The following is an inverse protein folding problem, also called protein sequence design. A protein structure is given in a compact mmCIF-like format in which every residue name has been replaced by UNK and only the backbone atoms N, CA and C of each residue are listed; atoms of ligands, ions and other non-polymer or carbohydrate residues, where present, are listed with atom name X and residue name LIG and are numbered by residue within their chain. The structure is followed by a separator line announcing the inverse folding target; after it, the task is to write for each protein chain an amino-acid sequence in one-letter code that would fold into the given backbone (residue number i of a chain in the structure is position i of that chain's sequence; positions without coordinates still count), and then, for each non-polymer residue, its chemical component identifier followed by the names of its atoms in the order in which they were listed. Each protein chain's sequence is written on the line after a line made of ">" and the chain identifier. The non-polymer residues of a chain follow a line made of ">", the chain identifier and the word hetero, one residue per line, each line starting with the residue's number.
data_IF_446080940261
#
_entry.id   IF_446080940261
#
_cell.length_a   1.000
_cell.length_b   1.000
_cell.length_c   1.000
_cell.angle_alpha   90.00
_cell.angle_beta   90.00
_cell.angle_gamma   90.00
#
_symmetry.space_group_name_H-M   'P 1'
#
loop_
_entity.id
_entity.type
_entity.pdbx_description
1 polymer ?
#
# COMPACT_ATOMS: atom_id res chain seq x y z
N UNK A 1 2.79 35.24 6.10
CA UNK A 1 1.73 34.30 6.91
C UNK A 1 2.51 33.04 6.82
N UNK A 2 3.31 32.73 7.26
CA UNK A 2 4.00 31.72 6.87
C UNK A 2 4.12 30.82 8.28
N UNK A 3 3.04 30.65 9.52
CA UNK A 3 2.57 30.72 11.02
C UNK A 3 2.92 29.25 11.47
N UNK A 4 3.08 28.17 10.49
CA UNK A 4 2.89 27.03 11.26
C UNK A 4 4.32 26.19 10.22
N UNK A 5 5.07 26.29 11.08
CA UNK A 5 6.86 26.00 10.35
C UNK A 5 6.20 24.53 10.81
N UNK A 6 6.74 23.53 10.21
CA UNK A 6 6.68 21.79 10.41
C UNK A 6 7.40 21.51 11.75
N UNK A 7 8.12 22.31 12.18
CA UNK A 7 8.68 22.19 13.48
C UNK A 7 7.48 22.29 14.87
N UNK A 8 6.16 23.16 14.29
CA UNK A 8 4.96 23.23 15.46
C UNK A 8 4.26 22.14 15.46
N UNK A 9 4.29 20.92 14.32
CA UNK A 9 3.59 19.95 14.31
C UNK A 9 3.90 18.81 14.69
N UNK A 10 5.72 18.82 14.72
CA UNK A 10 6.31 18.26 15.26
C UNK A 10 5.76 18.34 16.67
N UNK A 11 6.45 19.43 17.74
CA UNK A 11 5.84 19.40 19.09
C UNK A 11 4.60 19.00 19.52
N UNK A 12 3.15 19.64 18.52
CA UNK A 12 1.60 18.87 18.78
C UNK A 12 1.96 17.59 18.46
N UNK A 13 2.31 17.05 18.06
CA UNK A 13 2.46 15.73 17.48
C UNK A 13 2.88 14.72 18.86
N UNK A 14 4.24 14.84 19.13
CA UNK A 14 4.85 14.92 20.26
C UNK A 14 3.86 14.84 21.95
N UNK A 15 3.02 16.37 21.87
CA UNK A 15 2.24 16.42 22.70
C UNK A 15 1.34 15.84 23.03
N UNK A 16 0.27 15.43 21.46
CA UNK A 16 -0.08 14.70 22.08
C UNK A 16 -0.66 12.97 22.13
N UNK A 17 0.97 12.76 21.91
CA UNK A 17 1.28 11.16 22.02
C UNK A 17 1.73 10.86 23.31
N UNK A 18 2.14 12.18 23.87
CA UNK A 18 2.29 12.24 25.28
C UNK A 18 0.96 12.15 25.93
N UNK A 19 0.07 12.70 26.15
CA UNK A 19 -1.31 12.59 26.48
C UNK A 19 -2.36 11.22 26.18
N UNK A 20 -2.05 11.25 25.23
CA UNK A 20 -2.76 9.76 25.16
C UNK A 20 -2.14 8.73 25.64
N UNK A 21 -0.68 8.60 25.98
CA UNK A 21 0.00 7.72 25.68
C UNK A 21 0.12 6.78 24.73
N UNK A 22 1.48 6.48 24.50
CA UNK A 22 2.02 5.07 23.87
C UNK A 22 0.68 3.87 23.59
N UNK A 23 0.80 3.58 24.42
CA UNK A 23 -0.17 2.20 24.90
C UNK A 23 -1.43 2.56 24.12
N UNK A 24 -2.20 3.44 24.39
CA UNK A 24 -3.99 3.84 24.05
C UNK A 24 -3.31 4.02 21.81
N UNK A 25 -2.41 4.34 22.00
CA UNK A 25 -2.05 5.42 20.27
C UNK A 25 -1.07 3.61 19.50
N UNK A 26 -0.76 2.60 20.43
CA UNK A 26 -0.46 1.17 19.67
C UNK A 26 -1.96 0.61 19.66
N UNK A 27 -2.64 0.62 20.42
CA UNK A 27 -3.88 -0.29 20.52
C UNK A 27 -4.65 0.18 19.39
N UNK A 28 -4.84 1.28 19.16
CA UNK A 28 -6.04 1.89 18.36
C UNK A 28 -5.38 2.28 16.94
N UNK A 29 -4.11 2.80 17.30
CA UNK A 29 -3.58 2.97 15.71
C UNK A 29 -2.71 1.31 15.24
N UNK A 30 -3.00 0.45 15.79
CA UNK A 30 -3.13 -0.65 15.64
C UNK A 30 -4.17 -1.48 14.34
N UNK A 31 -5.55 -1.11 15.39
CA UNK A 31 -6.52 -1.77 14.71
C UNK A 31 -6.64 -0.58 13.51
N UNK A 32 -6.58 0.68 13.25
CA UNK A 32 -6.89 1.66 12.12
C UNK A 32 -5.76 1.12 11.31
N UNK A 33 -4.18 1.11 11.81
CA UNK A 33 -3.29 0.74 10.69
C UNK A 33 -3.53 -0.73 10.10
N UNK A 34 -4.09 -1.63 10.56
CA UNK A 34 -4.59 -2.71 9.52
C UNK A 34 -5.63 -2.63 8.72
N UNK A 35 -6.93 -1.92 8.85
CA UNK A 35 -7.64 -1.17 8.02
C UNK A 35 -6.90 -0.39 6.78
N UNK A 36 -6.65 0.88 7.05
CA UNK A 36 -5.63 1.41 5.99
C UNK A 36 -4.37 0.68 5.54
N UNK A 37 -3.66 -0.51 5.78
CA UNK A 37 -2.58 -1.42 5.30
C UNK A 37 -3.69 -2.16 4.19
N UNK A 38 -4.80 -3.00 4.20
CA UNK A 38 -5.98 -2.96 3.22
C UNK A 38 -6.19 -2.41 2.07
N UNK A 39 -6.07 -1.50 2.34
CA UNK A 39 -6.32 0.13 1.54
C UNK A 39 -5.17 0.34 0.43
N UNK A 40 -3.78 0.45 1.40
CA UNK A 40 -3.14 0.45 0.67
C UNK A 40 -2.42 -0.60 -0.66
N UNK A 41 -3.22 -1.95 0.19
CA UNK A 41 -3.02 -2.84 -0.74
C UNK A 41 -3.47 -3.07 -1.69
N UNK A 42 -4.98 -2.94 -1.91
CA UNK A 42 -5.74 -2.74 -2.68
C UNK A 42 -5.35 -1.60 -3.73
N UNK A 43 -4.68 -0.46 -3.48
CA UNK A 43 -4.49 0.78 -4.23
C UNK A 43 -3.43 0.61 -4.83
N UNK A 44 -2.47 -0.21 -3.95
CA UNK A 44 -0.99 -0.25 -4.97
C UNK A 44 -1.19 -1.62 -5.79
N UNK A 45 -1.78 -2.46 -6.00
CA UNK A 45 -1.98 -4.01 -6.61
C UNK A 45 -2.95 -3.71 -7.80
N UNK A 46 -3.88 -2.59 -7.31
CA UNK A 46 -4.17 -1.89 -8.99
C UNK A 46 -3.35 -0.95 -9.46
N UNK A 47 -2.26 -0.32 -8.63
CA UNK A 47 -1.07 0.58 -9.92
C UNK A 47 -0.17 -0.44 -10.14
N UNK A 48 0.16 -1.45 -9.27
CA UNK A 48 0.84 -2.71 -9.50
C UNK A 48 0.29 -3.53 -11.11
N UNK A 49 -0.74 -3.64 -11.30
CA UNK A 49 -1.06 -4.12 -12.47
C UNK A 49 -0.91 -2.85 -14.17
N UNK A 50 -0.04 -3.04 -15.07
CA UNK A 50 0.62 -3.30 -16.14
C UNK A 50 1.51 -4.78 -16.49
N UNK A 51 1.80 -5.42 -15.59
CA UNK A 51 2.66 -6.53 -15.25
C UNK A 51 1.95 -7.70 -15.45
N UNK A 52 0.61 -8.59 -14.80
CA UNK A 52 0.47 -10.00 -15.03
C UNK A 52 -0.57 -9.85 -15.62
N UNK A 53 -0.89 -9.50 -16.81
CA UNK A 53 -2.09 -9.49 -17.72
C UNK A 53 -0.96 -9.80 -18.98
N UNK A 54 0.20 -9.65 -19.07
CA UNK A 54 1.14 -10.41 -20.25
C UNK A 54 2.15 -11.21 -19.95
N UNK A 55 1.78 -12.28 -18.89
CA UNK A 55 2.73 -13.57 -18.89
C UNK A 55 1.90 -14.44 -18.89
N UNK A 56 0.43 -14.45 -18.97
CA UNK A 56 -0.72 -15.95 -19.28
C UNK A 56 -0.91 -15.84 -20.54
N UNK A 57 -0.94 -14.82 -21.54
CA UNK A 57 -1.05 -14.62 -23.08
C UNK A 57 0.23 -16.15 -23.78
N UNK A 58 1.03 -15.53 -22.98
CA UNK A 58 2.41 -16.03 -24.12
C UNK A 58 2.68 -17.22 -23.65
N UNK A 59 2.49 -17.96 -22.66
CA UNK A 59 2.57 -19.19 -22.48
C UNK A 59 1.54 -20.04 -23.05
N UNK A 60 0.38 -19.52 -23.62
CA UNK A 60 -0.58 -20.15 -24.22
C UNK A 60 -0.58 -20.02 -26.28
N UNK A 61 0.30 -19.17 -26.61
CA UNK A 61 0.95 -19.06 -28.31
C UNK A 61 2.01 -19.88 -28.25
N UNK A 62 2.79 -20.63 -27.71
CA UNK A 62 3.92 -21.39 -27.89
C UNK A 62 3.74 -22.99 -27.86
N UNK A 63 2.53 -23.47 -27.65
CA UNK A 63 2.03 -25.01 -27.33
C UNK A 63 1.13 -25.65 -28.52
N UNK A 64 0.99 -24.89 -29.54
CA UNK A 64 0.06 -24.81 -30.65
C UNK A 64 0.97 -24.59 -32.01
N UNK A 65 1.90 -24.53 -32.46
CA UNK A 65 2.71 -24.26 -34.02
C UNK A 65 3.47 -25.93 -34.18
N UNK A 66 3.16 -26.32 -33.24
CA UNK A 66 4.39 -28.13 -33.46
C UNK A 66 3.48 -29.63 -33.23
N UNK A 67 2.41 -29.00 -34.16
CA UNK A 67 1.38 -30.35 -34.43
C UNK A 67 1.00 -30.27 -36.36
N UNK A 68 1.67 -29.17 -36.70
CA UNK A 68 1.65 -29.33 -38.28
C UNK A 68 2.35 -30.51 -39.05
N UNK A 69 1.71 -32.16 -39.34
CA UNK A 69 2.13 -32.96 -40.05
C UNK A 69 2.04 -32.43 -41.49
N UNK A 70 3.40 -32.52 -42.02
CA UNK A 70 3.45 -32.21 -43.72
C UNK A 70 4.53 -33.23 -44.13
#
# INVERSE_FOLDING_TARGET
>A
MGSFSIWHWLVVLAIVVLVFGTKRLKNVGQDMGQAIKGFRQGVSDDVALPGRLRDDTRERGSHDDERTPR
#
